data_IF_770817663505
#
_entry.id   IF_770817663505
#
_cell.length_a   1.000
_cell.length_b   1.000
_cell.length_c   1.000
_cell.angle_alpha   90.00
_cell.angle_beta   90.00
_cell.angle_gamma   90.00
#
_symmetry.space_group_name_H-M   'P 1'
#
loop_
_entity.id
_entity.type
_entity.pdbx_description
1 polymer ?
#
# COMPACT_ATOMS: atom_id res chain seq x y z
N UNK A 1 9.71 0.01 1.66
CA UNK A 1 10.57 0.43 0.44
C UNK A 1 11.04 -0.97 -0.02
N UNK A 2 11.26 -0.03 -1.25
CA UNK A 2 11.40 -1.69 -2.21
C UNK A 2 13.35 -0.97 -3.57
N UNK A 3 14.40 -1.94 -2.92
CA UNK A 3 15.46 -1.97 -3.58
C UNK A 3 15.35 -2.03 -5.01
N UNK A 4 16.04 -1.26 -6.05
CA UNK A 4 16.37 -1.25 -7.04
C UNK A 4 17.12 -2.11 -7.48
N UNK A 5 17.27 -2.80 -8.65
CA UNK A 5 18.16 -3.76 -9.00
C UNK A 5 17.29 -4.58 -9.93
N UNK A 6 18.69 -6.17 -10.59
CA UNK A 6 17.76 -6.99 -11.49
C UNK A 6 16.40 -7.88 -11.02
N UNK A 7 16.66 -7.98 -9.27
CA UNK A 7 16.01 -8.79 -8.76
C UNK A 7 15.72 -7.29 -8.16
N UNK A 8 13.87 -6.68 -8.08
CA UNK A 8 13.08 -5.72 -7.42
C UNK A 8 13.54 -6.83 -5.82
N UNK A 9 13.86 -6.23 -4.27
CA UNK A 9 13.69 -6.87 -2.96
C UNK A 9 13.05 -5.78 -2.09
N UNK A 10 12.24 -6.31 -1.21
CA UNK A 10 11.30 -5.48 -0.18
C UNK A 10 12.52 -5.11 0.93
N UNK A 11 12.62 -3.92 1.15
CA UNK A 11 13.53 -3.24 2.30
C UNK A 11 12.72 -2.68 3.68
N UNK A 12 12.81 -2.97 4.54
CA UNK A 12 12.07 -2.22 6.15
C UNK A 12 13.20 -1.97 6.89
N UNK A 13 13.10 -0.32 6.53
CA UNK A 13 14.13 0.76 7.82
C UNK A 13 13.28 0.89 8.77
N UNK A 14 13.84 0.29 9.99
CA UNK A 14 13.32 -0.12 11.39
C UNK A 14 14.74 1.06 12.43
N UNK A 15 13.93 1.90 13.38
CA UNK A 15 14.38 2.45 13.98
C UNK A 15 13.89 1.53 15.68
N UNK A 16 14.64 1.28 16.60
CA UNK A 16 13.86 0.53 17.69
C UNK A 16 15.54 0.40 18.64
N UNK A 17 15.18 0.13 19.64
CA UNK A 17 15.86 0.09 21.14
C UNK A 17 16.69 -1.12 21.08
N UNK A 18 15.93 -2.16 20.39
CA UNK A 18 16.60 -3.94 20.63
C UNK A 18 16.34 -4.27 19.14
N UNK A 19 17.21 -4.83 18.21
CA UNK A 19 16.82 -5.65 17.33
C UNK A 19 16.32 -6.66 16.89
N UNK A 20 15.50 -7.18 16.11
CA UNK A 20 14.18 -8.32 16.10
C UNK A 20 15.30 -9.10 16.23
N UNK A 21 14.32 -10.27 17.21
CA UNK A 21 15.36 -11.52 17.32
C UNK A 21 15.40 -11.87 15.83
N UNK A 22 16.29 -12.97 15.54
CA UNK A 22 16.61 -13.46 14.06
C UNK A 22 15.66 -14.36 14.04
N UNK A 23 14.99 -14.99 14.82
CA UNK A 23 14.27 -16.48 14.97
C UNK A 23 12.80 -15.44 14.46
N UNK A 24 12.77 -14.58 14.63
CA UNK A 24 11.11 -13.67 14.44
C UNK A 24 11.39 -13.21 12.89
N UNK A 25 12.23 -13.32 12.20
CA UNK A 25 12.66 -13.05 10.87
C UNK A 25 12.98 -14.03 9.51
N UNK A 26 13.15 -15.08 10.70
CA UNK A 26 12.74 -16.92 9.87
C UNK A 26 10.77 -16.84 8.92
N UNK A 27 11.71 -16.94 7.55
CA UNK A 27 10.74 -16.75 6.43
C UNK A 27 10.37 -15.28 5.98
N UNK A 28 10.73 -14.75 6.20
CA UNK A 28 10.61 -13.00 5.65
C UNK A 28 10.64 -12.93 4.85
N UNK A 29 9.87 -12.43 3.82
CA UNK A 29 9.99 -11.71 2.00
C UNK A 29 10.83 -10.55 2.10
N UNK A 30 10.75 -9.97 3.16
CA UNK A 30 12.04 -8.87 3.24
C UNK A 30 12.92 -8.75 4.13
N UNK A 31 13.90 -8.15 3.87
CA UNK A 31 15.21 -7.61 4.48
C UNK A 31 15.41 -6.37 5.16
N UNK A 32 15.83 -6.47 6.58
CA UNK A 32 15.64 -5.36 7.64
C UNK A 32 17.36 -4.77 7.75
N UNK A 33 16.79 -3.64 7.84
CA UNK A 33 18.05 -2.53 7.97
C UNK A 33 17.75 -1.38 8.98
N UNK A 34 18.68 -1.49 9.78
CA UNK A 34 18.54 -0.88 10.83
C UNK A 34 19.07 0.81 10.72
N UNK A 35 18.50 1.26 11.48
CA UNK A 35 18.94 2.74 11.73
C UNK A 35 18.32 3.34 12.90
N UNK A 36 19.50 4.49 13.07
CA UNK A 36 19.17 4.59 14.92
C UNK A 36 17.92 5.89 14.27
N UNK A 37 17.52 6.74 13.56
CA UNK A 37 16.58 7.51 13.55
C UNK A 37 15.71 7.45 12.37
N UNK A 38 14.88 7.47 12.16
CA UNK A 38 13.83 7.06 10.52
C UNK A 38 13.65 8.45 10.66
N UNK A 39 13.84 9.85 8.93
CA UNK A 39 14.05 10.79 8.56
C UNK A 39 13.23 10.96 7.07
N UNK A 40 12.89 11.93 6.56
CA UNK A 40 11.99 12.44 5.91
C UNK A 40 12.09 11.96 4.64
N UNK A 41 13.71 11.49 4.57
CA UNK A 41 14.29 10.70 3.17
C UNK A 41 13.50 9.55 3.35
N UNK A 42 13.40 9.25 4.33
CA UNK A 42 12.88 7.21 4.50
C UNK A 42 11.23 7.21 4.20
N UNK A 43 10.91 8.33 4.42
CA UNK A 43 9.15 8.74 3.75
C UNK A 43 9.15 9.14 2.18
N UNK A 44 10.42 9.60 1.82
CA UNK A 44 9.82 9.77 0.39
C UNK A 44 10.48 8.56 -0.80
N UNK A 45 11.44 7.52 0.19
CA UNK A 45 11.87 6.20 -0.45
C UNK A 45 10.45 5.42 -0.55
N UNK A 46 9.61 5.21 0.31
CA UNK A 46 8.69 4.39 1.07
C UNK A 46 7.86 5.04 -0.72
N UNK A 47 7.55 6.30 -0.82
CA UNK A 47 6.34 6.67 -1.54
C UNK A 47 7.38 7.33 -3.21
N UNK A 48 7.92 7.24 -3.35
CA UNK A 48 9.10 7.10 -4.51
C UNK A 48 8.55 6.20 -5.71
N UNK A 49 7.43 6.47 -6.23
CA UNK A 49 6.79 5.22 -7.32
C UNK A 49 7.63 5.91 -8.63
N UNK A 50 7.63 4.81 -9.50
CA UNK A 50 8.23 4.86 -10.75
C UNK A 50 7.46 5.57 -11.79
N UNK A 51 8.18 6.27 -12.27
CA UNK A 51 7.55 7.06 -13.26
C UNK A 51 6.92 8.36 -13.02
N UNK A 52 7.08 8.76 -11.74
CA UNK A 52 6.17 9.62 -10.80
C UNK A 52 6.93 10.85 -10.08
N UNK A 53 7.81 9.65 -9.27
CA UNK A 53 8.74 10.31 -8.41
C UNK A 53 10.16 9.72 -8.33
N UNK A 54 11.20 10.21 -8.00
CA UNK A 54 12.86 9.80 -8.63
C UNK A 54 13.13 8.55 -7.92
N UNK A 55 13.55 7.70 -7.59
CA UNK A 55 14.31 6.77 -6.96
C UNK A 55 15.34 7.40 -5.67
N UNK A 56 15.06 7.12 -4.10
CA UNK A 56 15.91 7.96 -3.29
C UNK A 56 17.28 7.21 -2.81
N UNK A 57 18.37 7.59 -2.69
CA UNK A 57 19.31 6.83 -2.15
C UNK A 57 19.43 6.65 -0.71
N UNK A 58 19.82 5.61 -0.10
CA UNK A 58 19.82 5.89 1.27
C UNK A 58 20.73 5.12 2.06
N UNK A 59 21.60 5.47 3.12
CA UNK A 59 22.74 4.51 3.55
C UNK A 59 22.24 3.42 4.59
N UNK A 60 22.92 2.29 4.57
CA UNK A 60 22.53 1.17 5.51
C UNK A 60 24.24 0.92 5.65
N UNK A 61 23.87 -0.40 6.46
CA UNK A 61 25.04 -1.03 7.43
C UNK A 61 25.98 -1.97 5.81
N UNK A 62 25.68 -1.77 5.05
CA UNK A 62 26.15 -2.53 4.09
C UNK A 62 26.74 -1.60 2.87
N UNK A 63 26.57 -0.24 3.11
CA UNK A 63 26.68 0.69 1.89
C UNK A 63 25.47 1.70 1.52
N UNK A 64 25.54 2.33 0.41
CA UNK A 64 24.16 2.98 0.16
C UNK A 64 23.39 2.13 -0.90
N UNK A 65 22.08 2.12 -0.85
CA UNK A 65 21.26 1.51 -1.56
C UNK A 65 20.19 2.66 -2.34
N UNK A 66 20.29 2.08 -3.25
CA UNK A 66 19.20 3.18 -4.56
C UNK A 66 17.35 2.34 -4.35
N UNK A 67 16.33 3.06 -3.50
CA UNK A 67 15.48 2.44 -3.31
C UNK A 67 14.17 3.23 -4.06
N UNK A 68 12.87 2.45 -4.10
CA UNK A 68 11.62 3.06 -4.64
C UNK A 68 10.83 2.72 -3.88
N UNK A 69 9.42 2.87 -4.35
CA UNK A 69 8.08 2.81 -3.35
C UNK A 69 7.98 1.32 -2.95
N UNK A 70 7.20 1.07 -1.79
CA UNK A 70 7.54 -0.16 -1.18
C UNK A 70 6.34 -0.99 -1.67
N UNK A 71 5.37 -0.27 -1.95
CA UNK A 71 3.98 -0.76 -2.70
C UNK A 71 4.30 -1.37 -3.63
N UNK A 72 5.32 -1.42 -4.80
CA UNK A 72 6.06 -2.49 -5.82
C UNK A 72 6.23 -4.05 -4.83
N UNK A 73 6.48 -4.16 -3.95
CA UNK A 73 6.67 -5.54 -3.08
C UNK A 73 5.61 -5.75 -2.49
N UNK A 74 4.81 -4.89 -1.67
CA UNK A 74 4.36 -4.90 -0.37
C UNK A 74 3.52 -3.89 -0.16
N UNK A 75 2.28 -3.98 -0.75
CA UNK A 75 1.44 -2.41 -0.29
C UNK A 75 0.67 -2.60 1.10
N UNK A 76 0.41 -3.34 1.72
CA UNK A 76 -0.03 -3.94 3.00
C UNK A 76 0.62 -4.27 3.89
N UNK A 77 1.41 -3.67 4.75
CA UNK A 77 2.39 -4.52 5.74
C UNK A 77 2.55 -5.27 6.49
N UNK A 78 1.60 -6.17 6.24
CA UNK A 78 0.89 -6.22 7.80
C UNK A 78 2.12 -7.42 8.47
N UNK A 79 2.55 -8.33 7.48
CA UNK A 79 3.65 -9.18 7.70
C UNK A 79 5.21 -8.61 8.93
N UNK A 80 5.21 -7.18 8.29
CA UNK A 80 6.46 -6.24 9.21
C UNK A 80 5.56 -6.27 10.35
N UNK A 81 4.54 -5.63 10.80
CA UNK A 81 3.92 -5.11 11.73
C UNK A 81 3.91 -6.39 12.41
N UNK A 82 3.29 -7.55 12.26
CA UNK A 82 3.19 -9.14 13.56
C UNK A 82 4.87 -9.60 13.86
N UNK A 83 5.67 -9.33 12.51
CA UNK A 83 6.91 -9.57 13.20
C UNK A 83 7.81 -8.71 14.46
N UNK A 84 7.49 -7.36 14.24
CA UNK A 84 8.05 -6.45 14.77
C UNK A 84 6.77 -6.68 16.48
N UNK A 85 6.17 -7.90 16.68
CA UNK A 85 5.37 -8.15 18.01
C UNK A 85 3.79 -7.61 18.24
N UNK A 86 3.24 -7.16 17.53
CA UNK A 86 2.20 -7.03 17.50
C UNK A 86 1.22 -8.12 16.90
N UNK A 87 -0.07 -8.06 18.06
CA UNK A 87 -1.07 -9.24 18.58
C UNK A 87 -2.41 -8.96 17.74
N UNK A 88 -2.27 -7.26 17.81
CA UNK A 88 -3.66 -6.55 17.19
C UNK A 88 -2.88 -5.71 16.21
N UNK A 89 -3.65 -5.74 14.54
CA UNK A 89 -3.17 -4.99 13.92
C UNK A 89 -4.70 -4.70 13.04
N UNK A 90 -4.79 -3.25 12.91
CA UNK A 90 -5.94 -2.12 12.24
C UNK A 90 -5.47 -2.15 10.74
N UNK A 91 -5.88 -2.69 9.85
CA UNK A 91 -5.60 -2.83 8.56
C UNK A 91 -6.34 -1.44 7.76
N UNK A 92 -5.45 -0.47 7.20
CA UNK A 92 -6.01 0.14 6.62
C UNK A 92 -5.63 0.91 5.13
N UNK A 93 -6.45 -0.37 4.24
CA UNK A 93 -6.39 -0.40 2.65
C UNK A 93 -7.06 0.29 1.89
N UNK A 94 -6.78 1.24 1.65
CA UNK A 94 -6.86 2.80 0.62
C UNK A 94 -6.67 2.51 -0.50
N UNK A 95 -5.99 0.93 -1.17
CA UNK A 95 -6.06 1.05 -2.26
C UNK A 95 -7.18 0.47 -3.23
N UNK A 96 -7.39 1.58 -4.22
CA UNK A 96 -8.50 0.70 -5.29
C UNK A 96 -8.55 -0.62 -6.08
N UNK A 97 -7.51 -1.51 -5.37
CA UNK A 97 -7.61 -3.06 -5.60
C UNK A 97 -8.48 -3.78 -5.82
N UNK A 98 -9.36 -3.49 -4.84
CA UNK A 98 -10.85 -4.11 -4.51
C UNK A 98 -11.89 -3.81 -6.08
N UNK A 99 -11.41 -2.65 -6.39
CA UNK A 99 -12.43 -2.14 -7.54
C UNK A 99 -11.83 -2.49 -8.57
N UNK A 100 -10.72 -2.73 -8.82
CA UNK A 100 -10.08 -3.08 -10.39
C UNK A 100 -10.18 -4.75 -10.61
N UNK A 101 -10.32 -5.52 -9.38
CA UNK A 101 -10.57 -6.49 -9.41
C UNK A 101 -12.16 -6.94 -9.51
N UNK A 102 -13.01 -5.98 -8.64
CA UNK A 102 -14.43 -5.97 -9.15
C UNK A 102 -14.69 -6.10 -10.42
N UNK A 103 -14.69 -5.01 -11.08
CA UNK A 103 -14.11 -4.39 -12.19
C UNK A 103 -13.90 -5.22 -13.65
N UNK A 104 -12.97 -5.95 -13.47
CA UNK A 104 -12.76 -6.85 -14.33
C UNK A 104 -12.82 -8.51 -13.95
N UNK A 105 -13.72 -8.96 -12.86
CA UNK A 105 -14.25 -9.69 -12.18
C UNK A 105 -13.30 -10.90 -11.79
N UNK A 106 -12.23 -10.53 -11.58
CA UNK A 106 -10.88 -11.14 -10.87
C UNK A 106 -11.13 -11.65 -9.50
N UNK A 107 -11.05 -12.19 -9.08
CA UNK A 107 -10.25 -12.93 -7.55
C UNK A 107 -9.77 -11.88 -6.72
N UNK A 108 -10.25 -11.09 -5.47
CA UNK A 108 -9.18 -10.59 -4.27
C UNK A 108 -8.44 -10.77 -4.38
N UNK A 109 -7.34 -12.27 -4.34
CA UNK A 109 -6.24 -12.37 -4.00
C UNK A 109 -5.80 -13.01 -4.97
N UNK A 110 -6.16 -12.41 -6.63
CA UNK A 110 -5.35 -12.72 -7.67
C UNK A 110 -4.07 -11.69 -7.68
N UNK A 111 -2.94 -12.67 -8.34
CA UNK A 111 -1.36 -11.75 -7.80
C UNK A 111 -1.31 -10.84 -9.31
N UNK A 112 -0.77 -9.56 -9.25
CA UNK A 112 -0.31 -9.15 -10.53
C UNK A 112 1.26 -9.93 -11.16
N UNK A 113 1.10 -9.95 -12.68
CA UNK A 113 1.59 -10.65 -13.24
C UNK A 113 3.48 -9.86 -13.23
N UNK A 114 3.49 -9.08 -12.59
CA UNK A 114 4.63 -8.28 -12.04
C UNK A 114 5.05 -8.57 -10.54
N UNK A 115 4.82 -8.92 -10.03
CA UNK A 115 4.80 -8.93 -8.55
C UNK A 115 5.62 -10.36 -8.59
N UNK A 116 6.62 -10.15 -7.53
CA UNK A 116 8.24 -10.95 -8.02
C UNK A 116 7.84 -12.53 -6.95
N UNK A 117 7.55 -13.16 -7.35
CA UNK A 117 7.02 -14.45 -6.48
C UNK A 117 8.24 -14.65 -5.16
N UNK A 118 7.34 -14.80 -4.14
CA UNK A 118 8.28 -15.69 -3.02
C UNK A 118 8.42 -16.49 -3.30
N UNK A 119 10.08 -16.79 -2.55
CA UNK A 119 10.69 -17.97 -2.40
C UNK A 119 9.82 -19.42 -1.59
N UNK A 120 9.91 -20.63 -2.20
CA UNK A 120 9.18 -21.15 -1.13
C UNK A 120 9.37 -21.58 -0.17
N UNK A 121 10.37 -21.20 0.74
CA UNK A 121 10.71 -21.23 1.91
C UNK A 121 10.00 -20.01 2.90
N UNK A 122 9.35 -18.93 1.98
CA UNK A 122 8.93 -17.78 2.53
C UNK A 122 7.31 -17.66 2.57
N UNK A 123 6.77 -17.32 4.38
CA UNK A 123 5.87 -17.28 4.72
C UNK A 123 5.58 -16.16 5.24
N UNK A 124 3.87 -15.40 5.52
CA UNK A 124 3.49 -14.48 5.73
C UNK A 124 3.39 -14.69 7.31
N UNK A 125 3.94 -13.68 8.52
CA UNK A 125 2.92 -14.10 9.75
C UNK A 125 1.90 -13.07 9.74
N UNK A 126 0.92 -13.48 10.35
CA UNK A 126 -0.30 -12.59 10.47
C UNK A 126 -0.28 -12.73 11.66
N UNK A 127 -1.18 -11.44 12.25
CA UNK A 127 -1.42 -11.39 13.92
C UNK A 127 -2.28 -11.85 14.29
N UNK A 128 -2.81 -12.70 15.88
CA UNK A 128 -3.94 -13.43 16.16
C UNK A 128 -5.13 -12.56 15.66
N UNK A 129 -4.94 -11.26 16.19
CA UNK A 129 -6.11 -10.40 16.18
C UNK A 129 -6.26 -9.75 14.48
N UNK A 130 -6.98 -9.68 13.10
CA UNK A 130 -6.82 -8.50 12.85
C UNK A 130 -8.30 -7.69 12.01
N UNK A 131 -8.39 -6.35 12.11
CA UNK A 131 -9.12 -5.88 11.69
C UNK A 131 -9.12 -4.61 10.46
N UNK A 132 -9.50 -5.33 9.57
CA UNK A 132 -9.44 -4.72 8.35
C UNK A 132 -10.59 -3.93 7.54
N UNK A 133 -10.17 -2.32 6.97
CA UNK A 133 -10.92 -1.22 6.55
C UNK A 133 -10.72 -1.66 5.35
N UNK A 134 -11.22 -1.63 4.26
CA UNK A 134 -11.29 -1.03 2.87
C UNK A 134 -12.32 -0.14 2.47
N UNK A 135 -11.84 0.29 1.12
CA UNK A 135 -12.52 1.22 0.42
C UNK A 135 -13.53 0.65 0.04
N UNK A 136 -14.60 1.01 -0.57
CA UNK A 136 -16.06 0.23 -0.22
C UNK A 136 -16.24 1.27 -2.33
N UNK A 137 -15.79 1.98 -2.35
CA UNK A 137 -16.34 2.90 -3.76
C UNK A 137 -15.41 3.09 -5.37
N UNK A 138 -15.40 3.85 -5.92
CA UNK A 138 -14.55 3.71 -6.85
C UNK A 138 -14.28 5.38 -6.50
N UNK A 139 -12.98 5.82 -6.48
CA UNK A 139 -12.29 7.03 -6.06
C UNK A 139 -12.21 7.94 -7.46
N UNK A 140 -12.55 7.49 -8.63
CA UNK A 140 -12.45 8.57 -9.79
C UNK A 140 -13.80 9.15 -10.26
N UNK A 141 -14.94 8.55 -9.66
CA UNK A 141 -16.16 9.91 -9.85
C UNK A 141 -15.84 11.03 -8.50
N UNK A 142 -15.02 11.11 -7.64
CA UNK A 142 -14.54 11.65 -6.39
C UNK A 142 -14.02 12.72 -7.25
N UNK A 143 -12.86 12.34 -7.83
CA UNK A 143 -11.56 13.25 -8.78
C UNK A 143 -12.38 13.66 -9.60
N UNK A 144 -13.39 13.04 -10.44
CA UNK A 144 -14.07 13.85 -11.70
C UNK A 144 -14.93 14.85 -11.48
N UNK A 145 -15.42 14.48 -10.17
CA UNK A 145 -16.21 16.16 -9.44
C UNK A 145 -15.27 17.04 -8.99
N UNK A 146 -14.11 16.69 -8.30
CA UNK A 146 -13.40 17.64 -8.01
C UNK A 146 -12.77 18.49 -8.93
N UNK A 147 -12.23 17.80 -10.20
CA UNK A 147 -11.76 18.70 -11.14
C UNK A 147 -12.53 19.21 -12.46
N UNK A 148 -13.53 18.32 -12.71
CA UNK A 148 -14.33 18.79 -13.69
C UNK A 148 -14.59 20.26 -14.13
N UNK A 149 -14.83 21.43 -13.25
CA UNK A 149 -14.68 22.72 -13.08
C UNK A 149 -13.86 23.10 -14.36
N UNK A 150 -12.65 23.14 -14.88
CA UNK A 150 -12.04 23.22 -15.50
C UNK A 150 -10.85 22.27 -16.39
N UNK A 151 -10.99 22.52 -17.28
CA UNK A 151 -9.25 21.81 -17.65
C UNK A 151 -7.99 22.30 -17.43
N UNK A 152 -7.98 23.69 -17.21
CA UNK A 152 -6.73 24.25 -16.23
C UNK A 152 -6.88 23.58 -14.93
N UNK A 153 -7.75 23.36 -14.03
CA UNK A 153 -7.70 23.26 -12.85
C UNK A 153 -7.31 21.50 -12.83
N UNK A 154 -7.77 20.41 -13.81
CA UNK A 154 -7.54 19.26 -13.82
C UNK A 154 -6.07 19.54 -14.10
N UNK A 155 -5.72 20.21 -15.22
CA UNK A 155 -4.15 19.66 -15.64
C UNK A 155 -3.32 20.15 -14.57
N UNK A 156 -4.21 20.98 -13.62
CA UNK A 156 -2.73 21.39 -12.55
C UNK A 156 -3.57 20.48 -11.33
N UNK A 157 -4.21 19.72 -11.11
CA UNK A 157 -4.53 18.24 -10.73
C UNK A 157 -3.57 17.58 -10.47
N UNK A 158 -3.28 16.88 -11.82
CA UNK A 158 -2.36 15.90 -12.46
C UNK A 158 -0.91 16.24 -13.01
N UNK A 159 -1.20 17.45 -12.96
CA UNK A 159 0.63 18.15 -13.17
C UNK A 159 0.83 17.30 -14.61
N UNK A 160 2.33 17.17 -14.51
CA UNK A 160 3.38 16.23 -15.72
C UNK A 160 2.19 14.88 -16.60
N UNK A 161 1.25 13.91 -15.71
CA UNK A 161 0.57 13.04 -16.09
C UNK A 161 -0.58 13.04 -16.90
N UNK A 162 -0.62 14.46 -16.86
CA UNK A 162 -1.54 14.76 -18.05
C UNK A 162 -1.65 13.88 -19.49
N UNK A 163 -0.60 13.44 -20.06
CA UNK A 163 -0.55 13.14 -21.14
C UNK A 163 -1.30 11.52 -21.16
N UNK A 164 -0.81 11.16 -19.50
CA UNK A 164 -1.17 9.79 -19.70
C UNK A 164 -2.49 9.65 -19.82
N UNK A 165 -3.17 10.59 -18.64
CA UNK A 165 -4.75 10.32 -18.42
C UNK A 165 -5.43 10.55 -20.04
N UNK A 166 -4.86 11.02 -21.14
CA UNK A 166 -5.87 11.35 -22.44
C UNK A 166 -5.30 10.06 -23.19
N UNK A 167 -4.49 9.18 -22.78
CA UNK A 167 -3.90 8.09 -23.57
C UNK A 167 -4.47 6.66 -23.10
N UNK A 168 -5.07 7.03 -21.35
CA UNK A 168 -5.81 6.01 -20.74
C UNK A 168 -7.47 6.33 -21.16
N UNK A 169 -7.58 7.44 -21.21
CA UNK A 169 -8.80 8.10 -21.57
C UNK A 169 -9.53 7.52 -23.07
N UNK A 170 -8.77 7.64 -23.85
CA UNK A 170 -8.83 7.28 -25.27
C UNK A 170 -8.72 5.41 -25.48
N UNK A 171 -8.13 5.01 -24.71
CA UNK A 171 -7.22 3.19 -24.92
C UNK A 171 -8.62 2.42 -23.95
N UNK A 172 -9.05 3.07 -22.96
CA UNK A 172 -9.58 1.90 -21.29
C UNK A 172 -10.92 3.30 -21.04
N UNK A 173 -11.52 3.97 -21.73
CA UNK A 173 -12.39 4.49 -21.26
C UNK A 173 -12.39 5.79 -19.89
N UNK A 174 -12.98 7.20 -20.25
CA UNK A 174 -13.45 7.93 -19.31
C UNK A 174 -13.26 7.34 -17.68
N UNK A 175 -13.71 7.07 -17.22
CA UNK A 175 -13.93 6.37 -15.68
C UNK A 175 -12.85 5.57 -15.47
N UNK A 176 -12.26 4.62 -16.04
CA UNK A 176 -10.84 4.07 -15.80
C UNK A 176 -9.44 5.34 -15.78
N UNK A 177 -9.65 6.28 -16.66
CA UNK A 177 -8.49 6.77 -16.94
C UNK A 177 -8.66 7.84 -15.63
N UNK A 178 -10.01 8.15 -15.20
CA UNK A 178 -10.12 8.87 -13.86
C UNK A 178 -9.34 8.25 -12.68
N UNK A 179 -10.15 6.71 -12.45
CA UNK A 179 -9.80 5.70 -11.31
C UNK A 179 -8.41 5.33 -11.28
N UNK A 180 -7.26 5.65 -12.73
CA UNK A 180 -6.06 5.14 -12.39
C UNK A 180 -5.32 6.65 -11.88
N UNK A 181 -5.77 7.95 -12.48
CA UNK A 181 -5.34 9.06 -11.58
C UNK A 181 -5.18 9.61 -10.38
N UNK A 182 -6.22 8.52 -9.75
CA UNK A 182 -7.00 8.68 -8.15
C UNK A 182 -5.52 8.80 -7.41
N UNK A 183 -4.45 8.03 -7.93
CA UNK A 183 -3.11 8.19 -7.31
C UNK A 183 -2.14 8.84 -7.31
N UNK A 184 -1.93 9.73 -8.06
CA UNK A 184 -1.18 10.82 -8.21
C UNK A 184 -2.08 12.54 -8.66
N UNK A 185 -3.28 12.43 -8.33
CA UNK A 185 -3.92 13.41 -8.07
C UNK A 185 -3.91 14.68 -7.04
N UNK A 186 -3.35 15.82 -7.32
CA UNK A 186 -2.78 16.53 -6.07
C UNK A 186 -3.77 17.63 -6.15
N UNK A 187 -5.15 17.06 -6.00
CA UNK A 187 -5.90 18.51 -5.46
C UNK A 187 -7.00 18.96 -4.08
N UNK A 188 -6.50 20.63 -3.84
CA UNK A 188 -7.11 20.39 -2.44
C UNK A 188 -8.63 19.75 -2.36
N UNK A 189 -9.60 19.89 -3.25
CA UNK A 189 -11.10 19.65 -3.03
C UNK A 189 -10.90 18.19 -3.24
N UNK A 190 -10.51 17.44 -4.20
CA UNK A 190 -10.39 15.74 -4.11
C UNK A 190 -10.15 15.48 -3.09
N UNK A 191 -8.86 16.29 -2.44
CA UNK A 191 -8.39 15.51 -0.99
C UNK A 191 -9.15 15.98 0.07
N UNK A 192 -10.02 16.69 -0.11
CA UNK A 192 -10.97 17.42 1.32
C UNK A 192 -11.99 16.14 1.12
N UNK A 193 -13.00 15.82 -0.50
CA UNK A 193 -13.60 14.81 -0.70
C UNK A 193 -13.34 13.23 0.16
N UNK A 194 -11.92 12.99 -0.42
CA UNK A 194 -11.67 11.60 0.31
C UNK A 194 -11.55 11.61 1.71
N UNK A 195 -11.02 12.88 2.63
CA UNK A 195 -10.79 13.22 4.19
C UNK A 195 -12.56 12.70 4.26
N UNK A 196 -13.30 13.58 4.09
CA UNK A 196 -15.19 13.53 4.23
C UNK A 196 -15.59 12.00 3.98
N UNK A 197 -15.13 11.54 2.77
CA UNK A 197 -15.52 9.89 2.65
C UNK A 197 -14.85 8.87 3.48
N UNK A 198 -13.63 9.10 3.74
CA UNK A 198 -13.32 8.41 5.09
C UNK A 198 -13.68 8.55 6.20
N UNK A 199 -14.21 9.36 6.62
CA UNK A 199 -14.73 9.85 7.58
C UNK A 199 -16.45 9.47 8.17
N UNK A 200 -17.22 9.22 6.90
CA UNK A 200 -17.72 8.92 6.74
C UNK A 200 -18.04 7.20 6.87
N UNK A 201 -17.41 6.58 6.21
CA UNK A 201 -17.05 5.41 5.85
C UNK A 201 -16.61 4.87 7.50
N UNK A 202 -15.97 5.54 8.01
CA UNK A 202 -15.03 4.87 9.26
C UNK A 202 -16.48 5.19 10.49
N UNK A 203 -17.38 6.48 10.41
CA UNK A 203 -18.25 6.71 11.28
C UNK A 203 -19.33 5.45 11.36
N UNK A 204 -19.61 5.43 10.02
CA UNK A 204 -20.71 3.93 9.62
C UNK A 204 -20.61 2.82 9.99
N UNK A 205 -18.73 2.71 10.23
CA UNK A 205 -18.33 0.95 10.42
C UNK A 205 -18.15 1.16 12.03
N UNK A 206 -18.10 2.18 12.44
CA UNK A 206 -18.11 2.39 14.07
C UNK A 206 -19.95 2.24 14.73
N UNK A 207 -20.56 2.76 14.06
CA UNK A 207 -21.77 2.96 14.53
C UNK A 207 -22.85 2.16 15.71
N UNK A 208 -22.68 1.07 14.91
CA UNK A 208 -23.14 0.00 15.09
C UNK A 208 -22.23 -0.68 16.36
N UNK A 209 -20.94 -0.56 16.61
CA UNK A 209 -19.61 -1.42 17.15
C UNK A 209 -19.38 -0.45 18.41
N UNK A 210 -19.90 -1.05 19.81
CA UNK A 210 -19.00 -0.56 21.00
C UNK A 210 -17.45 -1.24 21.00
N UNK A 211 -17.46 -2.33 20.46
CA UNK A 211 -16.08 -2.68 20.29
C UNK A 211 -15.47 -3.33 18.80
N UNK A 212 -14.39 -3.05 18.54
CA UNK A 212 -14.18 -3.64 17.22
C UNK A 212 -13.86 -5.24 17.86
N UNK A 213 -14.48 -6.20 16.66
CA UNK A 213 -14.49 -7.22 16.77
C UNK A 213 -13.24 -7.73 15.76
N UNK A 214 -12.54 -8.42 16.03
CA UNK A 214 -10.82 -8.83 15.55
C UNK A 214 -11.22 -10.35 14.76
N UNK A 215 -11.09 -11.04 13.45
CA UNK A 215 -11.31 -11.83 12.99
C UNK A 215 -10.08 -12.70 13.51
N UNK A 216 -10.26 -13.48 14.80
CA UNK A 216 -9.20 -14.50 15.28
C UNK A 216 -9.17 -16.10 14.14
N UNK A 217 -8.23 -15.97 13.73
CA UNK A 217 -7.79 -17.62 12.92
C UNK A 217 -6.86 -18.34 13.66
N UNK A 218 -7.12 -19.79 13.52
CA UNK A 218 -5.80 -20.30 13.54
C UNK A 218 -4.42 -20.29 13.55
N UNK A 219 -3.75 -19.86 14.74
CA UNK A 219 -2.11 -19.91 14.51
C UNK A 219 -1.84 -20.87 13.25
N UNK A 220 -0.77 -20.47 12.51
CA UNK A 220 -0.08 -21.36 11.53
C UNK A 220 0.28 -23.22 12.24
N UNK A 221 1.02 -22.86 13.92
CA UNK A 221 0.89 -23.92 14.27
C UNK A 221 -0.21 -24.93 14.50
N UNK A 222 -1.48 -24.51 15.01
CA UNK A 222 -2.47 -24.68 14.79
C UNK A 222 -2.92 -25.71 13.67
N UNK A 223 -2.74 -24.37 12.81
CA UNK A 223 -3.09 -25.09 11.21
C UNK A 223 -2.67 -26.41 10.43
N UNK A 224 -1.18 -26.19 11.06
CA UNK A 224 -0.08 -27.69 10.44
C UNK A 224 -0.30 -28.32 11.13
N UNK A 225 -0.80 -28.66 12.78
CA UNK A 225 -1.22 -29.65 13.24
C UNK A 225 -2.66 -30.41 12.55
N UNK A 226 -3.65 -29.98 11.79
CA UNK A 226 -4.89 -30.49 11.46
C UNK A 226 -4.92 -30.76 9.93
N UNK A 227 -3.88 -30.94 9.93
CA UNK A 227 -3.30 -30.99 8.21
C UNK A 227 -2.54 -32.69 7.97
#
# INVERSE_FOLDING_TARGET
TTVEGQVRRPLLFVSTRTEIPPENLIGATFDVSYVKKLTARHGFASAALPSVLPPVELDTKSGTVTVVDGGICQNVPVDPAARLGANRVIVLDISGRSWWLDRYQEPHDTRPDWEVPAKPESFCLRPPETFLIRNRGAMGPILKKAVSSSTKKFMAAVGPVWPVFQLLKQKLGEDVAYEALTYVALDPDYIAALIELGYNETISTLRNASKIEYEQKATYQEAVEVA
#
